data_IF_492233666604
#
_entry.id   IF_492233666604
#
_cell.length_a   1.000
_cell.length_b   1.000
_cell.length_c   1.000
_cell.angle_alpha   90.00
_cell.angle_beta   90.00
_cell.angle_gamma   90.00
#
_symmetry.space_group_name_H-M   'P 1'
#
loop_
_entity.id
_entity.type
_entity.pdbx_description
1 polymer ?
#
# COMPACT_ATOMS: atom_id res chain seq x y z
N UNK A 1 16.60 -15.88 2.19
CA UNK A 1 17.34 -15.10 1.13
C UNK A 1 16.08 -14.52 0.08
N UNK A 2 16.06 -12.91 0.31
CA UNK A 2 14.85 -11.95 -0.48
C UNK A 2 16.13 -11.45 -1.36
N UNK A 3 15.68 -11.10 -2.77
CA UNK A 3 16.37 -10.27 -3.53
C UNK A 3 15.26 -9.85 -3.96
N UNK A 4 15.52 -8.30 -5.48
CA UNK A 4 15.19 -7.87 -6.06
C UNK A 4 15.94 -7.94 -7.54
N UNK A 5 14.41 -8.40 -8.74
CA UNK A 5 15.02 -9.02 -10.16
C UNK A 5 14.07 -7.39 -10.74
N UNK A 6 14.86 -7.70 -11.96
CA UNK A 6 14.23 -6.85 -12.75
C UNK A 6 13.05 -7.38 -13.49
N UNK A 7 11.68 -6.96 -13.98
CA UNK A 7 10.32 -7.89 -14.28
C UNK A 7 10.87 -8.15 -15.44
N UNK A 8 11.52 -7.43 -16.22
CA UNK A 8 12.13 -8.03 -17.77
C UNK A 8 13.21 -8.35 -17.95
N UNK A 9 13.79 -8.18 -17.41
CA UNK A 9 15.51 -8.60 -17.32
C UNK A 9 15.94 -9.66 -16.97
N UNK A 10 14.62 -9.97 -15.52
CA UNK A 10 15.13 -11.47 -14.62
C UNK A 10 16.92 -11.26 -14.05
N UNK A 11 17.40 -10.07 -13.83
CA UNK A 11 18.39 -9.80 -13.58
C UNK A 11 18.51 -9.17 -12.58
N UNK A 12 19.34 -9.68 -11.39
CA UNK A 12 19.19 -8.83 -9.85
C UNK A 12 19.63 -7.48 -10.08
N UNK A 13 18.38 -6.72 -9.39
CA UNK A 13 18.60 -5.45 -9.23
C UNK A 13 19.50 -4.91 -8.44
N UNK A 14 20.30 -3.23 -8.18
CA UNK A 14 20.86 -3.29 -7.35
C UNK A 14 20.32 -2.71 -5.81
N UNK A 15 20.79 -2.63 -4.66
CA UNK A 15 20.39 -2.36 -3.57
C UNK A 15 19.70 -0.74 -3.57
N UNK A 16 18.61 -0.24 -3.36
CA UNK A 16 17.64 0.45 -3.66
C UNK A 16 16.77 0.66 -4.39
N UNK A 17 17.19 -0.26 -5.57
CA UNK A 17 16.43 -0.17 -6.96
C UNK A 17 15.05 -1.13 -7.05
N UNK A 18 13.91 -0.11 -7.82
CA UNK A 18 12.84 -0.88 -7.81
C UNK A 18 12.99 -1.96 -8.76
N UNK A 19 12.43 -3.28 -8.14
CA UNK A 19 12.71 -4.45 -8.54
C UNK A 19 11.26 -5.43 -8.18
N UNK A 20 10.74 -6.60 -8.87
CA UNK A 20 10.32 -7.78 -8.58
C UNK A 20 10.69 -8.21 -7.40
N UNK A 21 10.18 -8.57 -6.15
CA UNK A 21 10.56 -9.19 -4.99
C UNK A 21 10.51 -10.06 -5.46
N UNK A 22 11.60 -11.20 -5.40
CA UNK A 22 11.80 -12.33 -5.09
C UNK A 22 12.50 -13.41 -4.08
N UNK A 23 11.89 -14.60 -3.44
CA UNK A 23 12.17 -15.12 -2.63
C UNK A 23 13.17 -16.72 -2.59
N UNK A 24 14.04 -17.11 -1.49
CA UNK A 24 14.24 -18.23 -1.76
C UNK A 24 14.41 -18.65 -0.28
N UNK A 25 13.16 -19.99 -0.30
CA UNK A 25 13.61 -20.64 1.32
C UNK A 25 13.51 -22.07 0.97
N UNK A 26 14.56 -22.37 2.11
CA UNK A 26 14.53 -24.03 2.00
C UNK A 26 13.13 -24.42 3.12
N UNK A 27 12.29 -25.43 2.80
CA UNK A 27 11.37 -25.75 1.67
C UNK A 27 10.04 -24.71 1.35
N UNK A 28 10.44 -23.89 0.17
CA UNK A 28 9.43 -23.15 -0.28
C UNK A 28 8.67 -23.60 -0.68
N UNK A 29 7.49 -23.71 -0.92
CA UNK A 29 6.70 -24.27 -1.56
C UNK A 29 7.43 -24.81 -3.24
N UNK A 30 6.94 -25.19 -3.58
CA UNK A 30 7.03 -25.82 -5.18
C UNK A 30 5.91 -25.66 -5.55
N UNK A 31 5.20 -25.46 -5.42
CA UNK A 31 4.18 -25.33 -6.17
C UNK A 31 2.09 -24.50 -5.53
N UNK A 32 1.43 -23.96 -6.90
CA UNK A 32 -0.11 -24.28 -5.97
C UNK A 32 -0.41 -25.20 -6.73
N UNK A 33 -2.20 -25.89 -6.25
CA UNK A 33 -2.93 -26.45 -6.78
C UNK A 33 -4.21 -25.96 -7.47
N UNK A 34 -3.82 -26.19 -9.03
CA UNK A 34 -5.34 -25.58 -9.41
C UNK A 34 -5.95 -26.55 -9.84
N UNK A 35 -6.92 -26.59 -9.41
CA UNK A 35 -8.36 -27.17 -10.29
C UNK A 35 -8.66 -26.58 -11.43
N UNK A 36 -8.35 -27.49 -12.69
CA UNK A 36 -8.62 -26.84 -14.22
C UNK A 36 -7.18 -26.65 -14.40
N UNK A 37 -6.62 -27.19 -15.79
CA UNK A 37 -6.28 -27.07 -16.40
C UNK A 37 -5.40 -25.94 -17.04
N UNK A 38 -4.72 -24.83 -16.81
CA UNK A 38 -3.82 -23.70 -16.47
C UNK A 38 -2.45 -24.48 -16.55
N UNK A 39 -1.85 -25.02 -17.45
CA UNK A 39 -0.63 -26.00 -17.03
C UNK A 39 0.60 -24.93 -17.29
N UNK A 40 0.76 -23.64 -17.37
CA UNK A 40 1.82 -22.78 -18.22
C UNK A 40 2.30 -21.76 -17.53
N UNK A 41 2.17 -21.23 -16.35
CA UNK A 41 2.66 -20.35 -15.26
C UNK A 41 2.83 -20.53 -14.19
N UNK A 42 3.01 -21.65 -13.89
CA UNK A 42 3.89 -22.36 -12.99
C UNK A 42 5.02 -22.41 -12.59
N UNK A 43 5.67 -22.65 -14.03
CA UNK A 43 7.51 -22.86 -13.61
C UNK A 43 7.73 -21.63 -13.43
N UNK A 44 6.77 -20.22 -13.68
CA UNK A 44 7.87 -18.79 -13.74
C UNK A 44 7.25 -18.24 -12.48
N UNK A 45 6.21 -18.77 -11.78
CA UNK A 45 6.42 -18.55 -10.28
C UNK A 45 6.57 -19.07 -9.04
N UNK A 46 7.52 -20.10 -9.22
CA UNK A 46 7.78 -21.12 -8.45
C UNK A 46 9.20 -21.33 -8.37
N UNK A 47 9.54 -21.49 -9.44
CA UNK A 47 10.79 -22.09 -10.52
C UNK A 47 11.47 -21.01 -11.10
N UNK A 48 11.41 -19.72 -10.84
CA UNK A 48 12.00 -18.74 -11.75
C UNK A 48 13.79 -18.86 -11.09
N UNK A 49 14.69 -18.48 -12.18
CA UNK A 49 15.97 -18.78 -12.62
C UNK A 49 16.39 -17.31 -12.64
N UNK A 50 17.36 -16.64 -12.03
CA UNK A 50 17.71 -15.53 -12.83
C UNK A 50 19.01 -15.59 -14.00
N UNK A 51 18.81 -14.81 -14.93
CA UNK A 51 19.48 -14.32 -16.09
C UNK A 51 20.90 -14.09 -15.94
N UNK A 52 21.19 -13.09 -14.91
CA UNK A 52 21.98 -12.48 -14.70
C UNK A 52 22.45 -11.94 -12.64
N UNK A 53 23.64 -12.72 -12.69
CA UNK A 53 23.70 -12.42 -10.73
C UNK A 53 24.69 -13.38 -10.48
N UNK A 54 24.84 -13.63 -8.90
CA UNK A 54 25.86 -14.62 -8.63
C UNK A 54 25.39 -16.04 -8.34
N UNK A 55 24.10 -16.20 -8.35
CA UNK A 55 23.15 -16.92 -7.94
C UNK A 55 22.37 -17.63 -9.27
N UNK A 56 22.59 -17.81 -10.76
CA UNK A 56 22.17 -18.17 -11.46
C UNK A 56 21.59 -19.92 -11.71
N UNK A 57 22.20 -20.64 -11.08
CA UNK A 57 21.25 -21.86 -10.39
C UNK A 57 20.26 -22.17 -9.74
N UNK A 58 20.18 -20.78 -8.69
CA UNK A 58 19.36 -20.97 -7.59
C UNK A 58 18.03 -20.79 -7.98
N UNK A 59 16.75 -21.15 -7.29
CA UNK A 59 15.39 -21.22 -7.80
C UNK A 59 15.00 -20.30 -6.37
N UNK A 60 14.27 -19.44 -7.32
CA UNK A 60 13.46 -18.16 -6.92
C UNK A 60 11.53 -18.50 -7.53
N UNK A 61 11.35 -18.28 -5.87
CA UNK A 61 9.82 -17.81 -6.17
C UNK A 61 9.39 -16.14 -6.42
N UNK A 62 9.09 -15.89 -7.13
CA UNK A 62 8.31 -14.72 -7.95
C UNK A 62 7.26 -14.15 -7.08
N UNK A 63 7.32 -12.90 -6.07
CA UNK A 63 5.73 -13.12 -5.16
C UNK A 63 5.00 -12.34 -5.99
N UNK A 64 5.02 -11.79 -7.29
CA UNK A 64 3.87 -10.97 -7.72
C UNK A 64 4.36 -9.49 -7.39
N UNK A 65 4.74 -9.10 -6.74
CA UNK A 65 5.15 -7.74 -5.77
C UNK A 65 6.26 -7.10 -6.61
N UNK A 66 6.54 -5.32 -6.66
CA UNK A 66 7.11 -4.65 -7.05
C UNK A 66 7.67 -4.02 -5.14
N UNK A 67 8.76 -3.64 -5.34
CA UNK A 67 9.48 -3.31 -4.12
C UNK A 67 11.01 -2.98 -4.39
N UNK A 68 11.38 -2.28 -3.17
CA UNK A 68 12.99 -2.17 -2.77
C UNK A 68 13.12 -2.14 -1.39
N UNK A 69 14.83 -2.17 -1.78
CA UNK A 69 15.33 -2.63 -0.35
C UNK A 69 15.82 -1.78 0.55
N UNK A 70 15.61 -0.99 1.83
CA UNK A 70 15.98 -0.40 2.51
C UNK A 70 16.48 -0.85 3.61
N UNK A 71 17.58 -0.04 4.04
CA UNK A 71 18.10 -0.18 5.90
C UNK A 71 17.55 0.77 6.39
N UNK A 72 16.78 0.27 7.90
CA UNK A 72 16.11 0.85 8.64
C UNK A 72 16.40 0.93 9.82
N UNK A 73 16.17 1.84 10.96
CA UNK A 73 16.74 1.46 12.23
C UNK A 73 15.00 0.77 12.58
N UNK A 74 15.87 -0.44 13.76
CA UNK A 74 14.94 -1.31 14.16
C UNK A 74 14.08 -0.18 14.91
N UNK A 75 12.65 -0.24 15.01
CA UNK A 75 11.57 0.12 15.66
C UNK A 75 11.09 -1.05 15.90
N UNK A 76 11.57 -1.51 17.24
CA UNK A 76 11.00 -2.60 18.11
C UNK A 76 9.46 -1.87 18.42
N UNK A 77 8.20 -2.31 17.28
CA UNK A 77 7.45 -2.10 17.51
C UNK A 77 6.76 -3.38 19.07
N UNK A 78 7.37 -2.82 19.86
CA UNK A 78 7.43 -4.03 20.72
C UNK A 78 6.20 -4.42 20.72
N UNK A 79 5.71 -5.31 20.60
CA UNK A 79 4.23 -6.70 21.00
C UNK A 79 4.49 -6.41 22.57
N UNK A 80 4.27 -5.49 23.45
CA UNK A 80 3.80 -5.41 24.72
C UNK A 80 2.16 -5.91 24.54
N UNK A 81 1.58 -7.34 24.73
CA UNK A 81 0.68 -7.87 25.24
C UNK A 81 1.07 -8.43 26.24
N UNK A 82 0.83 -7.33 27.17
CA UNK A 82 0.63 -7.43 28.30
C UNK A 82 -0.68 -8.69 28.89
N UNK A 83 -0.83 -9.75 29.24
CA UNK A 83 -1.87 -10.38 29.24
C UNK A 83 -2.93 -10.21 30.09
N UNK A 84 -3.03 -9.15 30.69
CA UNK A 84 -4.04 -9.13 31.78
C UNK A 84 -5.38 -7.76 31.26
N UNK A 85 -6.32 -8.06 30.88
CA UNK A 85 -7.58 -7.43 30.72
C UNK A 85 -8.63 -7.45 29.08
N UNK A 86 -9.82 -7.94 29.16
CA UNK A 86 -10.41 -8.95 28.14
C UNK A 86 -11.14 -7.34 27.31
N UNK A 87 -11.11 -7.81 26.04
CA UNK A 87 -12.00 -7.47 25.00
C UNK A 87 -13.43 -7.48 24.89
N UNK A 88 -14.28 -6.44 25.13
CA UNK A 88 -15.30 -6.49 24.64
C UNK A 88 -15.88 -5.12 23.83
N UNK A 89 -16.42 -5.13 23.04
CA UNK A 89 -16.79 -3.93 22.09
C UNK A 89 -17.95 -3.62 22.83
N UNK A 90 -18.08 -2.08 23.00
CA UNK A 90 -19.38 -1.29 22.30
C UNK A 90 -19.93 0.33 22.79
N UNK A 91 -20.25 0.93 22.09
CA UNK A 91 -21.53 1.81 21.48
C UNK A 91 -21.33 3.04 22.73
N UNK A 92 -20.81 4.13 22.09
CA UNK A 92 -21.95 5.12 22.77
C UNK A 92 -22.37 5.30 24.63
N UNK A 93 -21.60 6.99 24.56
CA UNK A 93 -22.71 8.11 24.95
C UNK A 93 -22.39 9.10 25.69
N UNK A 94 -22.96 10.75 25.70
CA UNK A 94 -22.33 11.76 26.06
C UNK A 94 -22.74 11.82 27.53
N UNK A 95 -21.69 12.94 27.92
CA UNK A 95 -22.20 13.67 28.61
C UNK A 95 -21.08 14.42 29.25
N UNK A 96 -21.28 15.69 29.71
CA UNK A 96 -20.14 17.21 29.80
C UNK A 96 -19.89 16.97 31.36
N UNK A 97 -18.76 17.77 31.96
CA UNK A 97 -18.77 18.58 32.50
C UNK A 97 -17.15 19.27 33.23
N UNK A 98 -16.76 20.50 32.82
CA UNK A 98 -16.33 21.58 33.49
C UNK A 98 -14.77 21.33 34.47
N UNK A 99 -14.30 22.41 34.82
CA UNK A 99 -13.35 22.88 35.68
C UNK A 99 -12.00 21.66 36.17
N UNK A 100 -10.91 21.62 36.32
CA UNK A 100 -10.16 23.14 36.71
C UNK A 100 -9.15 22.97 37.16
N UNK A 101 -7.89 23.92 36.60
CA UNK A 101 -6.70 24.40 36.47
C UNK A 101 -5.46 23.58 37.52
N UNK A 102 -4.76 23.64 36.86
CA UNK A 102 -3.48 23.64 37.46
C UNK A 102 -1.99 22.84 38.34
N UNK A 103 -1.13 22.70 37.77
CA UNK A 103 0.28 22.93 38.43
C UNK A 103 1.59 21.96 37.96
N UNK A 104 2.19 22.58 37.20
CA UNK A 104 3.53 22.06 36.81
C UNK A 104 3.99 21.83 38.30
N UNK A 105 4.94 20.87 38.61
CA UNK A 105 6.05 20.50 39.71
C UNK A 105 7.07 19.22 39.21
N UNK A 106 7.92 19.82 38.63
CA UNK A 106 9.04 18.95 38.82
C UNK A 106 9.58 18.66 40.38
N UNK A 107 9.62 16.74 40.30
CA UNK A 107 10.59 16.14 41.32
C UNK A 107 11.75 16.01 41.37
N UNK A 108 13.09 16.54 41.63
CA UNK A 108 14.16 16.38 41.79
C UNK A 108 14.36 15.65 43.19
N UNK A 109 14.99 14.25 42.78
CA UNK A 109 15.02 13.65 44.81
C UNK A 109 16.79 13.47 44.48
N UNK A 110 17.68 14.24 45.53
CA UNK A 110 19.31 13.90 45.70
C UNK A 110 18.98 13.06 47.15
N UNK A 111 20.15 11.62 46.94
CA UNK A 111 20.67 11.23 48.16
C UNK A 111 21.17 10.02 48.15
N UNK A 112 22.16 9.49 47.96
CA UNK A 112 23.16 9.85 49.02
C UNK A 112 24.41 8.99 48.89
N UNK A 113 26.43 9.94 48.65
CA UNK A 113 26.89 8.77 49.58
C UNK A 113 27.97 7.51 48.87
N UNK A 114 29.22 7.14 48.68
CA UNK A 114 29.85 7.54 48.61
C UNK A 114 31.40 6.72 48.23
N UNK A 115 32.33 6.93 47.73
CA UNK A 115 33.41 6.28 47.91
C UNK A 115 34.10 5.12 46.71
N UNK A 116 35.32 5.20 46.08
CA UNK A 116 35.62 4.35 45.90
C UNK A 116 36.54 4.61 43.93
N UNK A 117 37.69 4.66 43.61
CA UNK A 117 38.54 4.62 42.44
C UNK A 117 38.08 3.59 41.76
N UNK A 118 38.26 3.82 40.41
CA UNK A 118 38.98 2.81 39.48
C UNK A 118 38.75 3.42 38.04
N UNK A 119 39.67 4.44 37.72
CA UNK A 119 40.26 4.72 35.67
C UNK A 119 39.66 3.42 35.52
N UNK A 120 38.81 3.64 34.81
CA UNK A 120 38.58 2.81 33.30
C UNK A 120 38.03 3.88 32.05
N UNK A 121 38.58 4.42 31.28
CA UNK A 121 38.69 5.19 30.02
C UNK A 121 37.21 5.46 29.66
N UNK A 122 36.42 6.58 28.85
CA UNK A 122 35.01 6.67 28.66
C UNK A 122 35.19 5.90 27.19
N UNK A 123 34.33 4.47 27.25
CA UNK A 123 34.14 3.92 25.93
C UNK A 123 32.79 4.94 25.24
N UNK A 124 33.39 5.78 24.52
CA UNK A 124 32.27 6.56 23.98
C UNK A 124 30.69 5.50 23.74
N UNK A 125 29.53 5.40 24.42
CA UNK A 125 29.06 4.63 24.28
C UNK A 125 27.85 5.74 22.56
N UNK A 126 28.34 5.39 21.84
CA UNK A 126 27.91 5.68 20.98
C UNK A 126 27.00 4.32 20.61
N UNK A 127 25.28 4.58 20.67
CA UNK A 127 24.53 3.53 20.47
C UNK A 127 24.25 3.49 18.72
N UNK A 128 25.41 3.11 18.36
CA UNK A 128 25.10 2.41 16.97
C UNK A 128 23.48 1.96 16.64
N UNK A 129 22.70 2.53 16.37
CA UNK A 129 21.30 1.94 16.34
C UNK A 129 21.36 0.67 15.48
N UNK A 130 21.10 -0.32 15.77
CA UNK A 130 21.35 -1.33 14.76
C UNK A 130 20.42 -1.56 13.90
N UNK A 131 20.68 -1.14 12.24
CA UNK A 131 20.13 -0.94 11.11
C UNK A 131 19.65 -1.97 10.69
N UNK A 132 18.54 -2.47 10.55
CA UNK A 132 17.93 -3.41 9.42
C UNK A 132 17.99 -3.27 8.12
N UNK A 133 17.95 -4.88 7.39
CA UNK A 133 17.40 -4.38 5.99
C UNK A 133 16.21 -4.48 5.71
N UNK A 134 15.31 -4.14 5.29
CA UNK A 134 13.81 -4.09 5.46
C UNK A 134 13.31 -3.85 3.71
N UNK A 135 12.15 -5.02 3.43
CA UNK A 135 11.66 -4.70 1.58
C UNK A 135 10.60 -4.00 2.14
N UNK A 136 10.41 -3.10 1.30
CA UNK A 136 9.34 -2.00 1.06
C UNK A 136 8.69 -2.44 -0.10
N UNK A 137 7.84 -2.87 0.02
CA UNK A 137 6.09 -3.31 -0.97
C UNK A 137 5.52 -1.72 -1.45
N UNK A 138 5.89 -1.70 -2.89
CA UNK A 138 4.79 -0.52 -3.22
C UNK A 138 3.53 -1.13 -3.55
N UNK A 139 3.55 -2.25 -4.74
CA UNK A 139 2.17 -3.16 -5.32
C UNK A 139 2.26 -4.02 -6.10
N UNK A 140 1.32 -4.54 -6.54
CA UNK A 140 1.23 -5.87 -7.18
C UNK A 140 1.93 -5.33 -8.86
N UNK A 141 2.54 -6.72 -9.15
CA UNK A 141 3.14 -6.11 -10.57
C UNK A 141 1.83 -5.94 -11.83
N UNK A 142 1.12 -6.83 -11.55
CA UNK A 142 -0.36 -7.38 -12.67
C UNK A 142 -1.27 -5.77 -12.10
N UNK A 143 -1.01 -5.03 -11.08
CA UNK A 143 -2.09 -4.28 -11.26
C UNK A 143 -1.83 -2.40 -11.61
N UNK A 144 -0.08 -2.64 -12.21
CA UNK A 144 0.36 -1.38 -12.47
C UNK A 144 -0.35 -0.88 -13.99
N UNK A 145 -0.78 -0.08 -13.60
CA UNK A 145 -1.15 0.75 -15.47
C UNK A 145 -0.34 1.60 -15.67
N UNK A 146 -0.28 2.01 -17.42
CA UNK A 146 0.74 2.05 -17.92
C UNK A 146 0.01 3.18 -18.36
N UNK A 147 0.27 4.47 -18.56
CA UNK A 147 -0.05 5.80 -19.39
C UNK A 147 0.94 6.75 -19.44
N UNK A 148 1.29 7.36 -20.76
CA UNK A 148 2.08 8.10 -21.41
C UNK A 148 3.65 6.87 -21.32
N UNK A 149 3.59 5.90 -21.28
CA UNK A 149 5.47 5.31 -20.75
C UNK A 149 5.25 5.27 -19.50
N UNK A 150 4.63 5.65 -18.38
CA UNK A 150 5.24 6.12 -17.31
C UNK A 150 4.07 5.02 -16.65
N UNK A 151 4.45 4.56 -15.53
CA UNK A 151 3.76 3.50 -14.39
C UNK A 151 3.26 4.21 -13.24
N UNK A 152 2.09 3.51 -12.89
CA UNK A 152 1.31 4.07 -12.24
C UNK A 152 0.57 3.00 -10.86
N UNK A 153 0.24 2.86 -9.49
CA UNK A 153 -0.18 1.98 -8.87
C UNK A 153 -1.60 2.33 -8.79
N UNK A 154 -3.07 1.96 -9.32
CA UNK A 154 -4.49 2.39 -8.71
C UNK A 154 -4.22 2.91 -8.00
N UNK A 155 -4.03 2.21 -6.67
CA UNK A 155 -4.37 2.70 -5.58
C UNK A 155 -3.99 3.95 -4.82
N UNK A 156 -2.54 4.06 -5.39
CA UNK A 156 -1.90 5.58 -5.26
C UNK A 156 -3.19 6.77 -5.83
N UNK A 157 -3.55 6.85 -6.79
CA UNK A 157 -4.56 7.46 -7.27
C UNK A 157 -5.80 7.98 -6.73
N UNK A 158 -6.15 6.32 -6.81
CA UNK A 158 -7.72 6.48 -5.71
C UNK A 158 -7.33 6.50 -4.37
N UNK A 159 -6.16 6.57 -3.68
CA UNK A 159 -5.87 7.57 -2.26
C UNK A 159 -6.14 8.65 -2.42
N UNK A 160 -5.72 9.12 -2.87
CA UNK A 160 -5.49 10.66 -3.57
C UNK A 160 -6.95 11.42 -3.81
N UNK A 161 -8.07 10.68 -4.75
CA UNK A 161 -9.47 10.84 -5.10
C UNK A 161 -10.31 10.70 -4.01
N UNK A 162 -9.84 9.36 -3.32
CA UNK A 162 -11.10 9.37 -1.81
C UNK A 162 -10.52 10.44 -0.92
N UNK A 163 -9.29 11.57 -0.57
CA UNK A 163 -9.06 12.50 0.18
C UNK A 163 -9.40 13.63 -0.48
N UNK A 164 -9.46 13.83 -1.65
CA UNK A 164 -10.34 15.00 -2.35
C UNK A 164 -11.80 15.61 -2.12
N UNK A 165 -13.02 14.94 -1.43
CA UNK A 165 -13.67 15.14 -1.05
C UNK A 165 -14.53 14.60 -0.17
N UNK A 166 -15.01 14.65 0.82
CA UNK A 166 -15.71 13.62 2.01
C UNK A 166 -16.82 12.93 2.14
N UNK A 167 -17.38 13.22 0.60
CA UNK A 167 -18.41 12.47 1.00
C UNK A 167 -18.20 11.64 -0.68
N UNK A 168 -16.90 11.27 -1.01
CA UNK A 168 -16.52 10.27 -1.81
C UNK A 168 -16.19 9.20 -1.06
N UNK A 169 -17.43 7.90 -1.03
CA UNK A 169 -17.16 6.89 -0.09
C UNK A 169 -16.22 6.21 -1.05
N UNK A 170 -16.62 5.66 -1.95
CA UNK A 170 -15.26 4.46 -2.65
C UNK A 170 -14.76 5.49 -4.08
N UNK A 171 -13.67 4.89 -4.44
CA UNK A 171 -13.67 5.34 -5.81
C UNK A 171 -12.67 3.74 -6.90
N UNK A 172 -12.84 3.71 -7.94
CA UNK A 172 -11.81 3.06 -8.23
C UNK A 172 -11.35 3.60 -9.89
N UNK A 173 -9.79 2.84 -10.19
CA UNK A 173 -9.40 3.51 -11.35
C UNK A 173 -9.16 2.55 -12.43
N UNK A 174 -9.70 2.69 -13.45
CA UNK A 174 -9.07 2.04 -14.74
C UNK A 174 -8.61 2.30 -16.17
N UNK A 175 -7.87 1.91 -17.18
CA UNK A 175 -7.86 2.44 -18.28
C UNK A 175 -8.62 1.33 -19.37
N UNK A 176 -8.73 2.76 -20.03
CA UNK A 176 -9.76 2.21 -21.27
C UNK A 176 -9.25 3.06 -22.27
N UNK A 177 -8.72 2.22 -23.63
CA UNK A 177 -8.40 3.12 -24.65
C UNK A 177 -7.46 4.23 -24.59
N UNK A 178 -6.17 3.62 -23.79
CA UNK A 178 -5.42 4.71 -23.35
C UNK A 178 -6.20 6.18 -22.61
N UNK A 179 -7.10 6.22 -22.21
CA UNK A 179 -7.90 7.02 -21.23
C UNK A 179 -8.04 6.42 -19.82
N UNK A 180 -7.57 7.45 -19.11
CA UNK A 180 -7.86 7.31 -17.59
C UNK A 180 -9.64 7.27 -17.08
N UNK A 181 -9.75 6.20 -16.86
CA UNK A 181 -11.32 6.28 -16.32
C UNK A 181 -11.36 6.03 -14.51
N UNK A 182 -11.93 7.06 -13.98
CA UNK A 182 -12.65 7.30 -12.48
C UNK A 182 -13.52 6.97 -12.27
N UNK A 183 -14.31 6.25 -11.22
CA UNK A 183 -15.49 5.74 -11.04
C UNK A 183 -15.96 6.03 -9.48
N UNK A 184 -16.87 7.01 -9.18
CA UNK A 184 -16.60 7.67 -7.83
C UNK A 184 -18.20 7.09 -7.44
N UNK A 185 -17.79 6.53 -5.94
CA UNK A 185 -19.21 6.33 -5.12
C UNK A 185 -19.54 7.47 -4.52
N UNK A 186 -20.86 8.34 -4.62
CA UNK A 186 -20.98 9.59 -3.80
C UNK A 186 -22.07 9.16 -2.63
N UNK A 187 -21.33 9.07 -1.82
CA UNK A 187 -22.79 9.50 -0.52
C UNK A 187 -23.16 10.74 -0.42
N UNK A 188 -24.40 11.21 -1.20
CA UNK A 188 -24.74 12.21 -1.54
C UNK A 188 -26.00 12.67 -2.46
N UNK A 189 -26.28 14.00 -2.45
CA UNK A 189 -27.35 13.93 -3.46
C UNK A 189 -26.96 14.43 -5.11
N UNK A 190 -27.40 14.22 -6.26
CA UNK A 190 -27.11 13.75 -7.53
C UNK A 190 -26.65 15.23 -7.60
N UNK A 191 -27.34 16.10 -7.58
CA UNK A 191 -26.66 17.46 -7.33
C UNK A 191 -25.58 17.61 -7.30
N UNK A 192 -24.67 17.07 -6.52
CA UNK A 192 -23.04 17.48 -5.69
C UNK A 192 -22.30 16.55 -6.73
N UNK A 193 -22.68 15.55 -7.45
CA UNK A 193 -22.14 15.13 -8.65
C UNK A 193 -21.28 15.82 -9.23
N UNK A 194 -21.97 16.89 -9.94
CA UNK A 194 -21.58 18.07 -10.80
C UNK A 194 -20.05 18.63 -10.66
N UNK A 195 -20.08 19.07 -9.54
CA UNK A 195 -19.20 19.57 -8.29
C UNK A 195 -17.93 18.78 -7.99
N UNK A 196 -17.90 17.10 -7.97
CA UNK A 196 -16.70 16.05 -8.14
C UNK A 196 -16.16 16.16 -9.24
N UNK A 197 -16.75 16.52 -10.63
CA UNK A 197 -15.79 16.06 -11.72
C UNK A 197 -14.73 17.10 -12.01
N UNK A 198 -14.84 18.37 -11.66
CA UNK A 198 -13.81 19.24 -11.70
C UNK A 198 -12.71 19.16 -10.50
N UNK A 199 -13.06 18.49 -9.18
CA UNK A 199 -12.44 18.04 -8.41
C UNK A 199 -11.20 17.08 -8.53
N UNK A 200 -12.23 15.86 -8.52
CA UNK A 200 -11.26 14.50 -9.35
C UNK A 200 -10.32 14.90 -9.95
N UNK A 201 -10.78 15.80 -11.45
CA UNK A 201 -9.96 15.92 -12.46
C UNK A 201 -8.62 16.64 -11.83
N UNK A 202 -8.88 17.75 -11.42
CA UNK A 202 -7.81 18.83 -10.58
C UNK A 202 -7.08 17.84 -9.61
N UNK A 203 -7.83 17.08 -9.00
CA UNK A 203 -6.61 16.36 -7.82
C UNK A 203 -5.36 15.61 -8.64
N UNK A 204 -5.99 14.39 -9.68
CA UNK A 204 -5.22 13.62 -10.24
C UNK A 204 -4.28 14.45 -11.06
N UNK A 205 -4.91 15.38 -12.03
CA UNK A 205 -3.93 16.20 -12.53
C UNK A 205 -2.71 16.82 -11.72
N UNK A 206 -2.88 17.10 -10.34
CA UNK A 206 -2.26 18.07 -9.72
C UNK A 206 -1.46 17.02 -9.02
N UNK A 207 -1.98 16.20 -8.44
CA UNK A 207 -0.48 15.17 -7.84
C UNK A 207 0.07 13.95 -8.41
N UNK A 208 -0.77 13.64 -9.63
CA UNK A 208 -0.23 12.66 -10.52
C UNK A 208 0.36 12.68 -12.14
N UNK A 209 0.18 13.71 -12.05
CA UNK A 209 0.62 14.46 -13.79
C UNK A 209 -0.18 13.69 -14.65
N UNK A 210 -1.36 13.04 -14.44
CA UNK A 210 -2.19 12.45 -15.08
C UNK A 210 -3.81 13.38 -15.72
N UNK A 211 -3.98 12.74 -17.09
CA UNK A 211 -5.51 13.40 -17.41
C UNK A 211 -6.25 12.12 -16.80
N UNK A 212 -7.37 12.72 -16.69
CA UNK A 212 -8.45 12.10 -16.55
C UNK A 212 -9.56 11.88 -17.31
N UNK A 213 -9.49 10.74 -18.55
CA UNK A 213 -10.37 11.12 -19.62
C UNK A 213 -11.63 10.92 -19.31
N UNK A 214 -12.35 9.96 -18.11
CA UNK A 214 -13.98 10.03 -17.89
C UNK A 214 -14.09 9.93 -16.29
N UNK A 215 -14.88 10.70 -16.11
CA UNK A 215 -15.43 10.19 -14.76
C UNK A 215 -16.39 9.77 -14.52
N UNK A 216 -17.01 8.80 -14.22
CA UNK A 216 -18.06 8.24 -13.70
C UNK A 216 -18.40 8.36 -12.25
N UNK A 217 -19.83 8.87 -12.23
CA UNK A 217 -20.27 9.38 -10.25
C UNK A 217 -21.52 8.01 -10.28
N UNK A 218 -21.60 7.38 -9.78
CA UNK A 218 -22.53 5.90 -9.22
C UNK A 218 -22.84 6.40 -7.59
N UNK A 219 -23.90 5.47 -7.51
CA UNK A 219 -24.20 5.31 -6.05
C UNK A 219 -23.09 4.32 -5.20
N UNK A 220 -23.38 4.66 -3.83
CA UNK A 220 -22.58 3.46 -2.79
C UNK A 220 -22.93 2.33 -3.33
N UNK A 221 -21.87 0.97 -2.76
CA UNK A 221 -21.58 0.04 -2.95
C UNK A 221 -21.93 -0.62 -4.85
N UNK A 222 -21.58 0.16 -5.95
CA UNK A 222 -21.37 -0.14 -6.89
C UNK A 222 -19.91 -0.89 -7.55
N UNK A 223 -19.19 -0.54 -6.58
CA UNK A 223 -17.55 -0.48 -6.78
C UNK A 223 -17.48 -1.84 -6.16
N UNK A 224 -17.24 -2.87 -6.92
CA UNK A 224 -16.95 -4.28 -6.75
C UNK A 224 -15.66 -4.64 -5.47
N UNK A 225 -16.11 -5.15 -4.32
CA UNK A 225 -14.83 -5.21 -3.09
C UNK A 225 -15.13 -6.75 -2.78
N UNK A 226 -13.66 -7.40 -3.09
CA UNK A 226 -14.05 -9.05 -2.23
C UNK A 226 -13.82 -8.94 -1.13
N UNK A 227 -14.28 -10.27 -0.61
CA UNK A 227 -14.13 -10.55 0.91
C UNK A 227 -12.80 -10.75 1.59
N UNK A 228 -12.00 -9.96 0.81
CA UNK A 228 -10.67 -9.52 0.80
C UNK A 228 -10.07 -8.48 1.49
N UNK A 229 -10.87 -7.37 1.06
CA UNK A 229 -11.08 -6.01 1.09
C UNK A 229 -10.34 -5.29 -0.73
N UNK A 230 -10.14 -6.13 -1.48
CA UNK A 230 -9.45 -5.86 -2.89
C UNK A 230 -10.67 -5.41 -3.53
N UNK A 231 -10.32 -4.34 -4.07
CA UNK A 231 -11.19 -3.74 -5.14
C UNK A 231 -11.03 -5.06 -6.49
N UNK A 232 -12.36 -4.92 -7.10
CA UNK A 232 -12.36 -5.77 -8.13
C UNK A 232 -12.42 -5.16 -9.52
N UNK A 233 -11.15 -4.34 -10.05
CA UNK A 233 -11.20 -3.29 -10.47
C UNK A 233 -11.39 -3.51 -12.06
N UNK A 234 -11.38 -4.95 -12.44
CA UNK A 234 -11.48 -5.87 -13.93
C UNK A 234 -12.73 -6.13 -14.12
N UNK A 235 -13.28 -6.21 -13.15
CA UNK A 235 -14.99 -6.79 -13.00
C UNK A 235 -15.65 -5.24 -13.46
N UNK A 236 -15.49 -3.95 -12.97
CA UNK A 236 -16.05 -2.81 -12.45
C UNK A 236 -16.11 -2.44 -14.08
N UNK A 237 -14.34 -2.31 -14.80
CA UNK A 237 -14.49 -2.12 -16.12
C UNK A 237 -14.76 -2.52 -16.93
N UNK A 238 -15.45 -3.83 -16.50
CA UNK A 238 -16.11 -4.69 -18.03
C UNK A 238 -17.44 -4.39 -17.82
N UNK A 239 -17.96 -4.42 -16.79
CA UNK A 239 -19.36 -3.72 -15.95
C UNK A 239 -19.50 -2.37 -16.87
N UNK A 240 -18.85 -1.29 -16.96
CA UNK A 240 -18.44 -0.15 -17.83
C UNK A 240 -18.66 -0.19 -19.13
N UNK A 241 -17.84 -1.49 -19.74
CA UNK A 241 -17.37 -2.00 -21.51
C UNK A 241 -19.00 -2.42 -21.72
N UNK A 242 -19.76 -2.83 -21.01
CA UNK A 242 -21.18 -3.39 -21.19
C UNK A 242 -22.09 -2.53 -21.08
N UNK A 243 -21.67 -1.55 -20.87
CA UNK A 243 -22.74 -0.68 -20.57
C UNK A 243 -24.01 -1.20 -19.08
N UNK A 244 -23.24 -1.47 -18.21
CA UNK A 244 -24.05 -1.99 -17.19
C UNK A 244 -24.34 -1.43 -15.54
N UNK A 245 -23.72 -0.49 -15.32
CA UNK A 245 -23.27 0.61 -14.80
C UNK A 245 -24.37 1.45 -15.00
N UNK A 246 -25.54 2.04 -13.94
CA UNK A 246 -26.44 3.13 -13.74
C UNK A 246 -25.90 3.91 -12.91
N UNK A 247 -24.94 4.71 -14.12
CA UNK A 247 -24.46 6.09 -13.21
C UNK A 247 -25.66 7.32 -13.33
N UNK A 248 -25.31 8.23 -12.07
CA UNK A 248 -26.01 9.16 -11.59
C UNK A 248 -25.29 10.51 -12.40
N UNK A 249 -24.15 10.54 -12.47
CA UNK A 249 -23.45 11.19 -13.87
C UNK A 249 -22.38 10.99 -14.86
N UNK A 250 -22.24 11.02 -15.80
CA UNK A 250 -21.01 10.57 -16.46
C UNK A 250 -20.27 11.98 -17.09
N UNK A 251 -18.64 12.03 -17.43
CA UNK A 251 -18.03 13.10 -17.96
C UNK A 251 -17.12 12.59 -18.68
N UNK A 252 -16.89 13.29 -19.57
CA UNK A 252 -15.91 12.64 -21.07
C UNK A 252 -14.73 14.55 -21.17
N UNK A 253 -14.15 13.71 -20.60
CA UNK A 253 -13.32 15.22 -21.07
C UNK A 253 -12.15 14.66 -22.23
N UNK A 254 -12.69 15.67 -22.99
CA UNK A 254 -12.23 15.69 -24.34
C UNK A 254 -11.60 17.35 -24.94
#
# INVERSE_FOLDING_TARGET
MVILASPSTQGVCCVSALGAVCVSSAPASRGSFALYGVETDYDVRFVAKLVTGCSTSDIWARTGYLGFLRRTECSQAGSILDETTPSIASRDSDTESIHSQGHNTLNSTTSSNAGGANTTTPATAGGEQELHDAVYVVGALDEVITLRGMNYHPIDIENSVLRCHKKIAECAVFTWTNLLVVVVELDGNESEALDLVPLVTNTVLEEHQLIVGVVVVVDPGVVPINSRGEKQRMHLRDGFLADQLDPIYVAYNM
#
